data_IF_681075016384
#
_entry.id   IF_681075016384
#
_cell.length_a   1.000
_cell.length_b   1.000
_cell.length_c   1.000
_cell.angle_alpha   90.00
_cell.angle_beta   90.00
_cell.angle_gamma   90.00
#
_symmetry.space_group_name_H-M   'P 1'
#
loop_
_entity.id
_entity.type
_entity.pdbx_description
1 polymer ?
#
# COMPACT_ATOMS: atom_id res chain seq x y z
N UNK A 1 17.97 -37.37 18.50
CA UNK A 1 17.05 -37.13 17.33
C UNK A 1 15.92 -36.41 18.45
N UNK A 2 15.74 -35.99 19.84
CA UNK A 2 15.40 -35.29 20.50
C UNK A 2 15.44 -33.39 20.30
N UNK A 3 16.68 -33.23 19.94
CA UNK A 3 16.87 -31.94 19.92
C UNK A 3 16.89 -31.10 18.43
N UNK A 4 16.42 -32.25 17.36
CA UNK A 4 16.17 -32.20 15.91
C UNK A 4 14.68 -31.23 16.39
N UNK A 5 13.59 -31.88 17.01
CA UNK A 5 12.48 -31.64 17.37
C UNK A 5 12.28 -30.03 18.07
N UNK A 6 12.96 -29.74 18.96
CA UNK A 6 13.00 -28.89 19.75
C UNK A 6 13.41 -27.73 18.96
N UNK A 7 14.13 -27.54 18.22
CA UNK A 7 14.33 -27.11 17.29
C UNK A 7 13.78 -26.45 15.54
N UNK A 8 13.16 -27.53 15.66
CA UNK A 8 11.69 -27.54 14.51
C UNK A 8 10.88 -26.63 14.93
N UNK A 9 9.91 -26.87 16.06
CA UNK A 9 8.97 -26.46 17.09
C UNK A 9 9.59 -24.57 17.31
N UNK A 10 10.93 -24.87 17.51
CA UNK A 10 11.32 -23.08 18.16
C UNK A 10 11.24 -22.11 16.36
N UNK A 11 11.73 -22.63 15.56
CA UNK A 11 11.34 -22.35 14.13
C UNK A 11 9.90 -21.92 13.79
N UNK A 12 9.31 -23.14 13.99
CA UNK A 12 7.58 -23.08 13.27
C UNK A 12 6.93 -21.84 14.52
N UNK A 13 7.22 -21.83 16.10
CA UNK A 13 6.71 -20.81 16.75
C UNK A 13 7.64 -19.17 15.91
N UNK A 14 8.64 -18.90 15.79
CA UNK A 14 9.20 -17.71 15.18
C UNK A 14 8.43 -17.61 13.74
N UNK A 15 7.95 -18.50 12.67
CA UNK A 15 8.00 -18.04 11.40
C UNK A 15 6.15 -17.60 11.95
N UNK A 16 5.86 -18.21 12.92
CA UNK A 16 3.48 -17.83 13.30
C UNK A 16 4.54 -16.72 13.71
N UNK A 17 4.66 -16.22 14.47
CA UNK A 17 4.87 -14.69 14.88
C UNK A 17 5.48 -13.39 14.16
N UNK A 18 6.12 -13.82 12.99
CA UNK A 18 6.71 -13.21 11.82
C UNK A 18 5.34 -13.11 10.89
N UNK A 19 4.63 -14.08 10.92
CA UNK A 19 3.48 -14.01 9.86
C UNK A 19 2.51 -13.11 10.84
N UNK A 20 2.12 -13.14 12.22
CA UNK A 20 1.27 -12.29 13.23
C UNK A 20 1.47 -10.84 12.74
N UNK A 21 2.92 -10.64 12.86
CA UNK A 21 3.82 -9.55 12.86
C UNK A 21 3.30 -8.62 11.13
N UNK A 22 3.29 -9.36 10.59
CA UNK A 22 3.01 -9.56 8.79
C UNK A 22 1.67 -8.58 8.56
N UNK A 23 1.31 -9.25 9.91
CA UNK A 23 -0.59 -9.11 9.68
C UNK A 23 -1.30 -7.68 10.43
N UNK A 24 0.04 -7.55 11.49
CA UNK A 24 -0.57 -6.33 12.22
C UNK A 24 0.58 -5.27 10.75
N UNK A 25 1.17 -4.96 10.36
CA UNK A 25 1.80 -4.05 9.70
C UNK A 25 0.68 -4.29 8.45
N UNK A 26 0.12 -4.91 7.45
CA UNK A 26 -0.73 -5.23 6.84
C UNK A 26 -2.09 -4.14 7.21
N UNK A 27 -2.41 -4.13 8.32
CA UNK A 27 -3.56 -3.52 8.70
C UNK A 27 -3.23 -2.25 9.08
N UNK A 28 -1.92 -2.02 9.49
CA UNK A 28 -1.47 -0.35 9.83
C UNK A 28 -1.66 0.23 8.84
N UNK A 29 -0.98 -0.78 7.63
CA UNK A 29 -0.72 0.16 6.60
C UNK A 29 -2.53 0.32 5.86
N UNK A 30 -3.24 -0.51 5.96
CA UNK A 30 -4.51 -0.38 5.78
C UNK A 30 -5.07 0.98 6.28
N UNK A 31 -5.12 0.96 7.43
CA UNK A 31 -5.68 2.09 8.13
C UNK A 31 -5.16 3.49 7.74
N UNK A 32 -3.53 3.70 7.35
CA UNK A 32 -2.95 4.88 7.02
C UNK A 32 -2.99 5.44 5.84
N UNK A 33 -3.33 4.60 4.92
CA UNK A 33 -3.24 5.07 3.02
C UNK A 33 -4.61 4.96 2.76
N UNK A 34 -5.45 3.94 3.20
CA UNK A 34 -7.53 3.99 2.74
C UNK A 34 -7.72 4.85 3.53
N UNK A 35 -7.28 5.35 4.64
CA UNK A 35 -8.00 6.49 5.03
C UNK A 35 -9.10 6.12 6.14
N UNK A 36 -9.24 4.76 6.47
CA UNK A 36 -10.11 4.16 7.13
C UNK A 36 -9.75 5.02 8.35
N UNK A 37 -10.33 6.48 8.64
CA UNK A 37 -10.06 6.80 10.40
C UNK A 37 -11.68 6.72 11.40
N UNK A 38 -12.79 6.47 10.48
CA UNK A 38 -14.32 6.30 10.76
C UNK A 38 -14.59 5.29 10.34
N UNK A 39 -15.36 4.33 10.93
CA UNK A 39 -16.26 3.29 10.45
C UNK A 39 -17.57 4.13 9.71
N UNK A 40 -17.90 3.95 8.73
CA UNK A 40 -19.73 4.58 8.06
C UNK A 40 -20.75 4.14 9.27
N UNK A 41 -20.36 3.04 9.47
CA UNK A 41 -21.41 2.80 10.34
C UNK A 41 -20.86 1.43 11.76
N UNK A 42 -22.00 1.50 12.68
CA UNK A 42 -22.04 1.51 13.87
C UNK A 42 -22.38 -0.18 14.00
N UNK A 43 -22.82 -1.19 13.10
CA UNK A 43 -23.74 -2.46 12.89
C UNK A 43 -21.74 -3.26 12.50
N UNK A 44 -22.11 -4.11 13.30
CA UNK A 44 -21.15 -5.41 12.88
C UNK A 44 -20.78 -5.53 11.23
N UNK A 45 -22.08 -6.10 10.71
CA UNK A 45 -22.18 -5.67 9.00
C UNK A 45 -21.12 -4.83 8.42
N UNK A 46 -21.69 -3.56 8.65
CA UNK A 46 -20.81 -2.24 7.95
C UNK A 46 -19.67 -2.33 8.50
N UNK A 47 -18.98 -2.64 9.45
CA UNK A 47 -17.66 -3.23 9.46
C UNK A 47 -17.32 -3.62 8.87
N UNK A 48 -17.42 -4.98 8.59
CA UNK A 48 -16.58 -5.99 8.50
C UNK A 48 -16.60 -5.67 6.61
N UNK A 49 -17.99 -5.18 6.38
CA UNK A 49 -17.59 -4.90 4.65
C UNK A 49 -16.95 -3.85 4.42
N UNK A 50 -16.88 -2.66 5.49
CA UNK A 50 -15.64 -1.64 4.83
C UNK A 50 -14.42 -2.01 4.79
N UNK A 51 -13.94 -3.40 5.81
CA UNK A 51 -12.62 -3.86 5.79
C UNK A 51 -12.01 -4.76 4.59
N UNK A 52 -13.20 -5.62 4.09
CA UNK A 52 -13.81 -6.28 2.91
C UNK A 52 -13.05 -5.36 1.43
N UNK A 53 -13.87 -4.19 1.63
CA UNK A 53 -13.93 -3.39 0.71
C UNK A 53 -12.30 -2.96 0.64
N UNK A 54 -11.87 -2.14 2.08
CA UNK A 54 -10.20 -2.15 1.49
C UNK A 54 -9.60 -3.34 1.33
N UNK A 55 -9.57 -4.45 1.73
CA UNK A 55 -8.35 -5.61 1.11
C UNK A 55 -8.76 -5.84 -0.50
N UNK A 56 -9.53 -5.95 -0.65
CA UNK A 56 -10.28 -5.65 -2.09
C UNK A 56 -9.45 -5.07 -2.83
N UNK A 57 -9.77 -3.26 -2.42
CA UNK A 57 -8.69 -2.30 -3.06
C UNK A 57 -7.44 -2.15 -2.84
N UNK A 58 -6.89 -2.87 -2.02
CA UNK A 58 -5.36 -3.06 -1.73
C UNK A 58 -5.05 -4.36 -2.84
N UNK A 59 -5.44 -5.50 -2.70
CA UNK A 59 -5.37 -6.89 -3.81
C UNK A 59 -5.46 -6.18 -5.49
N UNK A 60 -6.29 -5.37 -5.40
CA UNK A 60 -6.84 -4.62 -7.03
C UNK A 60 -5.30 -4.07 -7.34
N UNK A 61 -4.94 -3.12 -6.35
CA UNK A 61 -3.90 -2.24 -6.65
C UNK A 61 -2.77 -2.99 -6.74
N UNK A 62 -2.32 -4.15 -5.91
CA UNK A 62 -1.21 -4.94 -5.80
C UNK A 62 -0.79 -5.80 -6.91
N UNK A 63 -2.09 -6.29 -7.65
CA UNK A 63 -2.06 -7.23 -8.72
C UNK A 63 -1.88 -5.91 -9.95
N UNK A 64 -2.66 -4.93 -10.23
CA UNK A 64 -2.38 -4.11 -11.26
C UNK A 64 -0.96 -3.71 -11.32
N UNK A 65 -0.30 -2.99 -10.20
CA UNK A 65 1.25 -2.81 -9.82
C UNK A 65 2.08 -4.06 -10.54
N UNK A 66 1.81 -5.40 -9.99
CA UNK A 66 2.74 -6.39 -10.55
C UNK A 66 2.48 -6.27 -11.88
N UNK A 67 0.94 -6.28 -12.72
CA UNK A 67 0.48 -6.26 -14.06
C UNK A 67 1.46 -5.40 -14.66
N UNK A 68 1.65 -4.02 -14.54
CA UNK A 68 2.12 -3.36 -15.32
C UNK A 68 3.14 -2.62 -15.28
N UNK A 69 4.03 -3.64 -14.10
CA UNK A 69 5.56 -3.46 -13.62
C UNK A 69 5.78 -1.94 -13.31
N UNK A 70 5.11 -1.89 -12.30
CA UNK A 70 5.37 -0.02 -12.20
C UNK A 70 6.41 -0.11 -10.64
N UNK A 71 7.13 0.87 -10.62
CA UNK A 71 8.43 0.83 -9.51
C UNK A 71 7.62 1.79 -9.15
N UNK A 72 6.50 2.55 -9.02
CA UNK A 72 5.59 2.99 -7.73
C UNK A 72 5.65 2.32 -6.77
N UNK A 73 5.41 3.30 -5.58
CA UNK A 73 4.71 3.18 -4.41
C UNK A 73 3.15 2.48 -4.31
N UNK A 74 2.38 1.57 -3.66
CA UNK A 74 1.01 1.54 -4.13
C UNK A 74 0.44 3.07 -3.61
N UNK A 75 1.16 3.63 -2.24
CA UNK A 75 0.52 4.70 -1.93
C UNK A 75 0.49 5.81 -3.29
N UNK A 76 1.63 5.58 -4.40
CA UNK A 76 1.49 6.75 -5.16
C UNK A 76 0.47 6.46 -6.23
N UNK A 77 0.39 4.92 -6.49
CA UNK A 77 -0.83 4.40 -7.21
C UNK A 77 -2.02 4.44 -7.01
N UNK A 78 -2.40 4.58 -5.76
CA UNK A 78 -3.79 5.03 -5.03
C UNK A 78 -3.80 6.64 -4.93
N UNK A 79 -2.82 7.26 -4.80
CA UNK A 79 -3.18 8.27 -5.10
C UNK A 79 -3.37 9.03 -6.61
N UNK A 80 -2.80 8.36 -7.14
CA UNK A 80 -3.41 8.76 -9.02
C UNK A 80 -4.84 8.29 -8.87
N UNK A 81 -4.67 7.18 -8.70
CA UNK A 81 -5.98 6.59 -9.06
C UNK A 81 -7.45 7.56 -8.10
N UNK A 82 -6.93 7.86 -6.82
CA UNK A 82 -8.12 8.31 -6.38
C UNK A 82 -8.34 9.67 -7.06
N UNK A 83 -7.58 10.74 -7.32
CA UNK A 83 -8.28 11.81 -8.71
C UNK A 83 -8.20 11.33 -9.99
N UNK A 84 -7.98 10.03 -10.70
CA UNK A 84 -8.04 10.14 -12.10
C UNK A 84 -9.10 8.84 -11.91
N UNK A 85 -9.73 8.24 -11.16
CA UNK A 85 -10.78 7.17 -11.10
C UNK A 85 -11.98 7.53 -12.00
N UNK A 86 -12.71 8.78 -12.07
CA UNK A 86 -13.90 9.56 -12.50
C UNK A 86 -13.25 10.10 -14.23
N UNK A 87 -11.84 10.13 -14.90
CA UNK A 87 -11.72 9.94 -15.49
C UNK A 87 -11.21 9.35 -16.77
N UNK A 88 -11.62 9.36 -18.32
CA UNK A 88 -11.69 8.66 -19.26
C UNK A 88 -10.31 8.10 -19.56
N UNK A 89 -9.35 8.48 -18.37
CA UNK A 89 -8.22 8.34 -19.19
C UNK A 89 -7.55 6.88 -19.07
N UNK A 90 -6.00 6.59 -19.95
CA UNK A 90 -6.02 5.10 -20.05
C UNK A 90 -5.41 5.47 -18.41
N UNK A 91 -5.12 3.86 -17.76
CA UNK A 91 -4.47 3.97 -16.90
C UNK A 91 -2.89 3.80 -16.69
N UNK A 92 -2.57 3.23 -17.50
CA UNK A 92 -1.17 2.82 -18.00
C UNK A 92 -0.67 4.51 -18.59
N UNK A 93 -1.20 5.47 -19.08
CA UNK A 93 -0.90 6.68 -18.90
C UNK A 93 -0.61 7.40 -17.91
N UNK A 94 -1.72 7.44 -16.90
CA UNK A 94 -1.72 8.18 -16.20
C UNK A 94 -0.89 7.98 -15.02
N UNK A 95 -0.35 6.66 -14.60
CA UNK A 95 0.34 6.04 -14.02
C UNK A 95 1.62 6.40 -14.36
N UNK A 96 2.26 6.32 -15.92
CA UNK A 96 3.72 6.63 -16.47
C UNK A 96 3.89 8.32 -16.69
N UNK A 97 2.76 9.17 -17.06
CA UNK A 97 2.85 10.75 -16.55
C UNK A 97 3.39 10.87 -15.52
N UNK A 98 3.47 10.78 -14.13
CA UNK A 98 3.54 11.06 -13.10
C UNK A 98 4.82 10.72 -12.67
N UNK A 99 5.38 9.80 -13.39
CA UNK A 99 6.96 9.31 -13.14
C UNK A 99 7.44 10.78 -13.44
N UNK A 100 7.64 10.86 -14.50
CA UNK A 100 8.20 12.37 -15.45
C UNK A 100 8.57 13.54 -14.35
N UNK A 101 7.32 13.59 -14.12
CA UNK A 101 6.75 14.94 -13.03
C UNK A 101 7.63 15.15 -12.00
N UNK A 102 7.48 14.11 -11.40
CA UNK A 102 8.34 13.68 -9.66
C UNK A 102 10.05 13.85 -10.30
N UNK A 103 10.76 13.22 -11.06
CA UNK A 103 11.42 13.55 -11.32
C UNK A 103 12.34 15.11 -11.60
N UNK A 104 11.72 15.91 -12.51
CA UNK A 104 11.48 17.21 -12.87
C UNK A 104 11.50 17.86 -11.39
N UNK A 105 10.71 17.76 -10.63
CA UNK A 105 10.76 18.58 -9.11
C UNK A 105 11.52 18.15 -8.21
N UNK A 106 12.30 17.26 -8.11
CA UNK A 106 13.63 17.45 -7.14
C UNK A 106 14.58 17.33 -7.70
N UNK A 107 14.76 18.40 -8.59
CA UNK A 107 16.05 18.54 -8.86
C UNK A 107 16.05 20.23 -9.29
N UNK A 108 15.24 21.15 -8.41
CA UNK A 108 14.77 22.74 -8.74
C UNK A 108 15.05 23.52 -7.41
N UNK A 109 14.51 23.19 -6.34
CA UNK A 109 14.28 23.87 -5.45
C UNK A 109 15.38 23.96 -4.44
N UNK A 110 16.84 23.40 -5.23
CA UNK A 110 18.05 23.99 -4.37
C UNK A 110 18.94 24.91 -4.83
N UNK A 111 18.42 25.88 -5.14
CA UNK A 111 19.25 27.09 -6.52
C UNK A 111 18.44 28.11 -5.65
N UNK A 112 18.91 28.96 -5.17
CA UNK A 112 18.64 30.30 -4.47
C UNK A 112 18.41 30.84 -3.37
N UNK A 113 18.44 30.29 -2.49
CA UNK A 113 18.67 30.94 -0.97
C UNK A 113 19.66 31.44 -0.25
N UNK A 114 20.75 31.24 -0.77
CA UNK A 114 22.02 31.94 -0.35
C UNK A 114 22.80 33.03 -1.50
N UNK A 115 22.14 33.83 -1.88
CA UNK A 115 23.30 34.38 -2.68
C UNK A 115 22.54 36.23 -2.84
N UNK A 116 23.20 36.56 -1.39
CA UNK A 116 22.95 38.21 -1.15
C UNK A 116 23.94 38.49 -0.38
#
# INVERSE_FOLDING_TARGET
>A
QRQMCIRDRARTVADLYKCRWQVELFFKWIKQHLRIKKFFGISETAVKTQIWIAISVYVLVAIMKKRLALDQSLYTILQVLSITLFEKTHISWALTENNYNNKFTTGHIQLNLFDS
#
